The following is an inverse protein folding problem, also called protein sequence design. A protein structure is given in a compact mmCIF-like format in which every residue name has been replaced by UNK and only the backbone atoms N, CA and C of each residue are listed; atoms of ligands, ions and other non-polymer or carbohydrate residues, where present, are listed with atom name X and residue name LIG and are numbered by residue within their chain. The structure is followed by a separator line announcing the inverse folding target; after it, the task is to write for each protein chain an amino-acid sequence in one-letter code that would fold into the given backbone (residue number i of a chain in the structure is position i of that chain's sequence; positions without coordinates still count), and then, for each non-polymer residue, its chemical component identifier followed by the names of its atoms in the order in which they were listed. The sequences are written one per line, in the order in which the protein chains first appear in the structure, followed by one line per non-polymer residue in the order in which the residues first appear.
data_IF_495355389411
#
_entry.id   IF_495355389411
#
_cell.length_a   1.000
_cell.length_b   1.000
_cell.length_c   1.000
_cell.angle_alpha   90.00
_cell.angle_beta   90.00
_cell.angle_gamma   90.00
#
_symmetry.space_group_name_H-M   'P 1'
#
loop_
_entity.id
_entity.type
_entity.pdbx_description
1 polymer ?
#
# COMPACT_ATOMS: atom_id res chain seq x y z
N UNK A 1 -16.57 -26.06 -17.29
CA UNK A 1 -16.47 -25.60 -15.88
C UNK A 1 -16.16 -23.86 -16.01
N UNK A 2 -16.71 -23.13 -15.11
CA UNK A 2 -16.63 -21.93 -14.24
C UNK A 2 -16.39 -21.91 -13.11
N UNK A 3 -15.30 -20.88 -12.56
CA UNK A 3 -15.17 -20.86 -11.12
C UNK A 3 -14.58 -19.56 -11.08
N UNK A 4 -15.08 -19.24 -9.54
CA UNK A 4 -15.23 -17.64 -9.07
C UNK A 4 -14.23 -18.04 -7.73
N UNK A 5 -13.91 -16.26 -7.62
CA UNK A 5 -13.13 -16.45 -6.21
C UNK A 5 -13.91 -15.34 -5.36
N UNK A 6 -14.18 -16.31 -4.16
CA UNK A 6 -15.05 -15.33 -3.33
C UNK A 6 -14.31 -14.33 -2.46
N UNK A 7 -13.34 -14.72 -1.68
CA UNK A 7 -12.65 -13.79 -0.59
C UNK A 7 -10.71 -14.37 -1.24
N UNK A 8 -10.21 -13.98 -0.75
CA UNK A 8 -8.52 -14.50 0.30
C UNK A 8 -8.34 -14.20 1.21
N UNK A 9 -7.67 -15.15 2.13
CA UNK A 9 -7.05 -14.87 2.99
C UNK A 9 -5.89 -14.85 3.27
N UNK A 10 -5.06 -13.63 3.51
CA UNK A 10 -3.23 -13.55 3.34
C UNK A 10 -2.97 -13.05 4.44
N UNK A 11 -1.89 -13.06 4.86
CA UNK A 11 -0.68 -12.30 5.11
C UNK A 11 -0.47 -11.13 4.28
N UNK A 12 0.54 -10.32 5.58
CA UNK A 12 1.06 -8.62 4.66
C UNK A 12 1.66 -8.91 3.22
N UNK A 13 2.48 -9.94 4.03
CA UNK A 13 3.72 -10.62 3.31
C UNK A 13 3.22 -11.42 1.57
N UNK A 14 2.20 -12.48 1.76
CA UNK A 14 1.65 -12.68 0.61
C UNK A 14 0.61 -11.89 -0.08
N UNK A 15 0.03 -10.55 0.73
CA UNK A 15 -0.61 -9.71 -0.03
C UNK A 15 0.20 -9.00 -1.29
N UNK A 16 1.66 -9.15 -1.16
CA UNK A 16 1.96 -8.42 -2.45
C UNK A 16 2.26 -9.39 -3.56
N UNK A 17 2.08 -10.60 -3.21
CA UNK A 17 2.33 -11.59 -4.26
C UNK A 17 0.69 -11.92 -4.98
N UNK A 18 -0.37 -11.57 -4.53
CA UNK A 18 -1.58 -11.56 -4.52
C UNK A 18 -2.13 -10.26 -5.40
N UNK A 19 -1.87 -9.29 -4.61
CA UNK A 19 -2.42 -7.76 -5.26
C UNK A 19 -1.22 -7.36 -6.28
N UNK A 20 0.23 -7.75 -6.43
CA UNK A 20 1.08 -6.80 -7.44
C UNK A 20 1.23 -5.77 -6.63
N UNK A 21 1.17 -5.15 -5.36
CA UNK A 21 1.14 -4.29 -4.38
C UNK A 21 2.60 -4.62 -3.77
N UNK A 22 3.58 -3.65 -3.74
CA UNK A 22 4.69 -4.01 -3.05
C UNK A 22 4.33 -3.56 -1.61
N UNK A 23 4.57 -4.38 -0.59
CA UNK A 23 4.63 -4.44 0.59
C UNK A 23 5.76 -3.99 1.30
N UNK A 24 7.06 -3.28 0.65
CA UNK A 24 7.90 -3.16 1.03
C UNK A 24 7.91 -1.65 -0.16
N UNK A 25 9.08 -0.26 0.69
CA UNK A 25 9.04 1.16 -0.05
C UNK A 25 8.69 2.18 1.14
N UNK A 26 8.33 3.23 0.25
CA UNK A 26 8.13 4.41 0.85
C UNK A 26 6.46 4.39 1.41
N UNK A 27 5.66 3.34 0.21
CA UNK A 27 4.65 3.06 -0.16
C UNK A 27 3.87 2.00 0.70
N UNK A 28 4.48 1.35 1.65
CA UNK A 28 4.28 -0.25 1.66
C UNK A 28 2.62 -0.49 2.23
N UNK A 29 1.89 0.23 2.83
CA UNK A 29 0.79 0.56 3.43
C UNK A 29 -0.62 0.47 2.16
N UNK A 30 -1.19 -0.61 1.58
CA UNK A 30 -1.89 -0.74 0.70
C UNK A 30 -3.04 -0.06 0.53
N UNK A 31 -3.08 0.39 1.95
CA UNK A 31 -4.34 1.18 2.49
C UNK A 31 -4.50 2.87 2.36
N UNK A 32 -2.92 2.85 2.79
CA UNK A 32 -2.65 4.94 2.51
C UNK A 32 -2.08 4.90 1.40
N UNK A 33 -1.43 4.06 0.78
CA UNK A 33 -0.84 3.92 -0.99
C UNK A 33 0.36 4.98 -0.42
N UNK A 34 0.12 6.21 -1.56
CA UNK A 34 1.07 7.33 -1.61
C UNK A 34 0.73 8.33 -0.10
N UNK A 35 0.39 8.18 0.10
CA UNK A 35 -0.19 9.07 1.51
C UNK A 35 0.19 8.17 2.93
N UNK A 36 0.66 7.38 2.61
CA UNK A 36 1.82 6.61 3.96
C UNK A 36 2.73 7.39 4.27
N UNK A 37 2.97 7.70 6.10
CA UNK A 37 3.55 8.38 6.06
C UNK A 37 5.21 7.40 7.06
N UNK A 38 5.95 7.91 5.87
CA UNK A 38 6.97 6.52 6.14
C UNK A 38 8.50 7.81 6.05
N UNK A 39 9.35 7.29 7.61
CA UNK A 39 10.42 8.05 7.37
C UNK A 39 11.83 7.14 7.31
N UNK A 40 12.55 7.39 6.68
CA UNK A 40 14.01 6.98 6.83
C UNK A 40 14.81 6.76 7.80
N UNK A 41 15.36 6.13 8.36
CA UNK A 41 16.16 6.19 9.42
C UNK A 41 17.38 6.19 9.25
N UNK A 42 18.19 7.00 9.02
CA UNK A 42 19.43 7.18 8.55
C UNK A 42 20.30 6.16 8.95
N UNK A 43 20.55 6.18 10.33
CA UNK A 43 20.97 5.75 11.14
C UNK A 43 21.13 4.28 10.97
N UNK A 44 19.94 3.14 11.03
CA UNK A 44 18.98 2.22 11.34
C UNK A 44 19.53 1.32 9.65
N UNK A 45 19.47 2.83 8.86
CA UNK A 45 19.21 2.19 7.24
C UNK A 45 17.97 1.31 7.04
N UNK A 46 16.64 1.63 8.12
CA UNK A 46 15.14 0.88 8.11
C UNK A 46 14.44 1.89 7.75
N UNK A 47 13.56 1.53 6.98
CA UNK A 47 12.13 2.67 6.92
C UNK A 47 11.04 2.46 8.21
N UNK A 48 10.84 3.56 8.83
CA UNK A 48 9.68 3.63 9.79
C UNK A 48 7.99 3.94 9.23
N UNK A 49 6.86 3.37 9.64
CA UNK A 49 6.00 3.82 9.18
C UNK A 49 5.43 3.95 10.39
N UNK A 50 5.07 6.00 9.94
CA UNK A 50 4.69 6.54 11.23
C UNK A 50 3.01 6.92 10.99
N UNK A 51 2.68 7.95 11.65
CA UNK A 51 1.49 8.80 11.13
C UNK A 51 -0.29 7.34 11.30
N UNK A 52 0.23 6.55 12.82
CA UNK A 52 -0.89 5.45 12.79
C UNK A 52 -2.26 6.40 13.57
N UNK A 53 -1.69 7.75 14.19
CA UNK A 53 -2.64 8.14 14.82
C UNK A 53 -3.84 8.70 14.08
N UNK A 54 -3.68 8.62 13.13
CA UNK A 54 -5.56 9.34 12.24
C UNK A 54 -5.82 8.06 11.93
N UNK A 55 -6.20 7.02 11.90
CA UNK A 55 -6.50 5.75 12.63
C UNK A 55 -7.53 6.04 13.51
N UNK A 56 -6.87 6.98 15.02
CA UNK A 56 -8.34 7.40 15.85
C UNK A 56 -9.17 8.21 15.70
N UNK A 57 -9.75 8.69 16.23
CA UNK A 57 -11.07 9.32 16.35
C UNK A 57 -10.89 10.62 16.58
N UNK A 58 -11.37 11.87 15.90
CA UNK A 58 -10.44 13.01 15.42
C UNK A 58 -10.01 13.90 17.07
N UNK A 59 -11.18 13.76 17.94
CA UNK A 59 -11.19 13.92 18.86
C UNK A 59 -10.07 13.52 20.24
N UNK A 60 -9.30 12.38 19.69
CA UNK A 60 -8.55 11.21 20.50
C UNK A 60 -7.35 12.23 21.02
N UNK A 61 -7.29 12.00 22.69
CA UNK A 61 -6.16 12.65 23.28
C UNK A 61 -4.64 12.13 22.32
N UNK A 62 -4.58 11.22 22.23
CA UNK A 62 -2.62 10.92 21.63
C UNK A 62 -2.49 11.18 20.21
N UNK A 63 -3.67 11.78 19.56
CA UNK A 63 -3.59 12.63 18.42
C UNK A 63 -3.05 14.11 18.92
N UNK A 64 -3.09 14.72 19.82
CA UNK A 64 -2.47 15.65 20.31
C UNK A 64 -1.11 15.72 21.37
N UNK A 65 -0.31 14.47 21.46
CA UNK A 65 0.15 13.78 22.43
C UNK A 65 1.60 13.92 21.18
N UNK A 66 2.40 15.26 21.58
CA UNK A 66 3.26 15.19 20.59
C UNK A 66 4.48 14.86 21.56
N UNK A 67 4.49 14.73 22.71
CA UNK A 67 5.54 14.93 24.09
C UNK A 67 6.04 13.04 24.12
N UNK A 68 5.10 12.39 23.75
CA UNK A 68 5.36 10.98 24.05
C UNK A 68 5.78 9.95 22.33
N UNK A 69 5.68 11.26 21.22
CA UNK A 69 5.36 10.46 19.62
C UNK A 69 6.59 11.58 19.43
N UNK A 70 6.33 11.43 17.70
CA UNK A 70 7.57 12.33 17.13
C UNK A 70 7.96 13.54 16.84
N UNK A 71 7.23 14.45 17.89
CA UNK A 71 7.22 15.77 18.63
C UNK A 71 5.83 16.37 17.56
N UNK A 72 5.57 15.48 17.11
CA UNK A 72 3.99 16.19 16.09
C UNK A 72 3.08 15.96 16.44
N UNK A 73 1.71 16.63 16.65
CA UNK A 73 0.17 16.04 16.78
C UNK A 73 -0.26 15.79 15.24
N UNK A 74 -0.73 14.72 15.40
CA UNK A 74 -1.61 14.36 13.62
C UNK A 74 -3.27 14.75 13.84
N UNK A 75 -3.15 15.48 12.96
CA UNK A 75 -4.77 16.25 12.54
C UNK A 75 -5.23 15.24 11.18
N UNK A 76 -4.40 14.79 10.61
CA UNK A 76 -4.92 14.30 9.07
C UNK A 76 -5.90 13.26 9.43
N UNK A 77 -6.75 13.19 9.01
CA UNK A 77 -7.80 12.14 8.50
C UNK A 77 -7.57 11.04 7.53
N UNK A 78 -7.88 10.01 7.75
CA UNK A 78 -7.47 9.00 6.99
C UNK A 78 -7.72 8.71 5.28
N UNK A 79 -6.98 8.76 4.23
CA UNK A 79 -7.73 9.01 3.05
C UNK A 79 -8.58 7.76 2.49
N UNK A 80 -9.72 7.71 1.76
CA UNK A 80 -11.07 6.75 1.90
C UNK A 80 -9.79 6.31 1.02
N UNK A 81 -10.21 4.36 0.77
CA UNK A 81 -9.56 3.52 0.78
C UNK A 81 -9.62 3.72 -1.08
N UNK A 82 -8.76 3.50 -2.10
CA UNK A 82 -8.85 3.62 -3.42
C UNK A 82 -9.60 2.47 -3.91
N UNK A 83 -10.74 2.71 -4.65
CA UNK A 83 -11.65 1.63 -4.81
C UNK A 83 -11.46 0.62 -6.11
N UNK A 84 -11.53 -0.55 -6.10
CA UNK A 84 -10.83 -1.69 -7.08
C UNK A 84 -11.16 -0.85 -8.93
N UNK A 85 -12.24 -0.15 -9.06
CA UNK A 85 -12.17 -0.18 -10.28
C UNK A 85 -11.16 0.85 -10.95
N UNK A 86 -11.11 1.78 -9.71
CA UNK A 86 -10.21 2.73 -9.71
C UNK A 86 -8.21 2.08 -9.85
N UNK A 87 -8.14 1.19 -9.48
CA UNK A 87 -6.67 0.07 -9.19
C UNK A 87 -6.78 -0.44 -10.44
N UNK A 88 -8.07 -1.01 -11.24
CA UNK A 88 -7.97 -2.26 -12.46
C UNK A 88 -7.66 -0.94 -13.80
N UNK A 89 -7.92 -0.39 -13.75
CA UNK A 89 -8.04 1.11 -14.55
C UNK A 89 -6.70 2.04 -14.56
N UNK A 90 -6.38 2.17 -13.68
CA UNK A 90 -4.85 2.60 -13.38
C UNK A 90 -4.12 1.41 -14.27
N UNK A 91 -4.00 0.24 -13.74
CA UNK A 91 -3.48 -0.80 -13.94
C UNK A 91 -3.42 -1.49 -15.46
N UNK A 92 -4.49 -1.03 -15.81
CA UNK A 92 -4.64 -1.57 -17.31
C UNK A 92 -3.75 -1.59 -18.23
N UNK A 93 -3.03 -0.56 -18.56
CA UNK A 93 -2.24 -0.28 -19.27
C UNK A 93 -0.78 -0.88 -18.83
N UNK A 94 -0.51 -1.31 -17.86
CA UNK A 94 0.67 -2.13 -17.26
C UNK A 94 0.72 -3.07 -17.71
N UNK A 95 1.97 -3.24 -18.54
CA UNK A 95 2.49 -4.60 -18.99
C UNK A 95 3.75 -5.05 -18.63
N UNK A 96 4.08 -5.88 -17.68
CA UNK A 96 5.02 -6.51 -17.23
C UNK A 96 5.67 -7.67 -17.65
N UNK A 97 7.08 -7.55 -17.45
CA UNK A 97 7.69 -8.40 -17.77
C UNK A 97 8.37 -9.08 -16.56
N UNK A 98 7.68 -10.43 -16.90
CA UNK A 98 8.41 -11.98 -15.75
C UNK A 98 9.86 -12.07 -15.99
N UNK A 99 10.45 -12.27 -15.64
CA UNK A 99 11.94 -13.07 -15.17
C UNK A 99 13.14 -12.47 -14.53
N UNK A 100 14.06 -12.66 -14.29
CA UNK A 100 15.08 -12.87 -13.20
C UNK A 100 16.28 -12.23 -13.97
N UNK A 101 16.12 -11.87 -15.64
CA UNK A 101 17.05 -11.22 -16.58
C UNK A 101 16.07 -10.17 -17.72
N UNK A 102 14.79 -9.49 -17.53
CA UNK A 102 13.96 -8.55 -17.69
C UNK A 102 14.83 -7.31 -17.43
N UNK A 103 15.00 -6.36 -17.71
CA UNK A 103 15.19 -4.99 -17.78
C UNK A 103 14.08 -4.90 -16.64
N UNK A 104 15.15 -3.80 -15.78
CA UNK A 104 13.46 -3.05 -15.03
C UNK A 104 12.01 -2.69 -15.42
N UNK A 105 11.51 -3.42 -14.88
CA UNK A 105 9.31 -2.29 -15.61
C UNK A 105 9.69 -1.23 -15.12
N UNK A 106 8.60 -0.40 -16.75
CA UNK A 106 9.22 0.93 -17.01
C UNK A 106 8.38 1.83 -15.57
N UNK A 107 8.50 2.59 -15.63
CA UNK A 107 8.30 3.82 -14.44
C UNK A 107 6.47 3.14 -13.77
N UNK A 108 6.32 2.42 -13.03
CA UNK A 108 5.04 2.06 -12.28
C UNK A 108 4.40 3.01 -11.35
N UNK A 109 3.49 3.06 -11.42
CA UNK A 109 2.40 3.90 -10.55
C UNK A 109 3.15 3.47 -9.07
N UNK A 110 3.66 4.25 -8.22
CA UNK A 110 3.76 4.53 -7.29
C UNK A 110 4.42 3.07 -6.36
N UNK A 111 3.72 1.82 -5.94
CA UNK A 111 3.91 0.83 -5.49
C UNK A 111 3.81 -0.47 -5.86
N UNK A 112 3.10 -0.23 -7.20
CA UNK A 112 2.50 -1.10 -7.95
C UNK A 112 3.76 -1.70 -8.58
N UNK A 113 3.70 -3.48 -8.92
CA UNK A 113 4.99 -4.18 -9.15
C UNK A 113 4.34 -5.06 -10.50
N UNK A 114 2.98 -5.33 -10.77
CA UNK A 114 2.44 -5.83 -11.82
C UNK A 114 0.59 -5.76 -11.45
N UNK A 115 0.44 -5.63 -12.82
CA UNK A 115 -1.60 -6.09 -12.32
C UNK A 115 -1.78 -7.89 -12.64
N UNK A 116 -2.56 -7.96 -11.19
CA UNK A 116 -2.28 -9.49 -10.90
C UNK A 116 -3.94 -10.33 -11.72
N UNK A 117 -3.49 -11.55 -11.91
CA UNK A 117 -4.05 -12.33 -12.49
C UNK A 117 -5.69 -12.10 -11.73
N UNK A 118 -5.93 -11.79 -10.38
CA UNK A 118 -6.71 -12.08 -9.61
C UNK A 118 -7.74 -11.02 -9.89
N UNK A 119 -7.29 -10.06 -10.37
CA UNK A 119 -8.34 -8.59 -11.07
C UNK A 119 -8.99 -9.03 -12.47
N UNK A 120 -8.86 -10.34 -13.00
CA UNK A 120 -9.56 -10.77 -13.92
C UNK A 120 -10.57 -11.95 -13.78
N UNK A 121 -10.55 -12.23 -12.59
CA UNK A 121 -12.05 -12.95 -12.02
C UNK A 121 -13.46 -12.41 -11.88
N UNK A 122 -14.25 -13.32 -12.26
CA UNK A 122 -15.90 -12.27 -11.90
C UNK A 122 -15.93 -12.38 -10.62
N UNK A 123 -16.52 -11.37 -9.66
CA UNK A 123 -16.20 -11.01 -8.09
C UNK A 123 -17.82 -10.74 -8.28
#
# INVERSE_FOLDING_TARGET
MRAALLWTINDFPCYANLSGYSTKGKFACPTCQESTCSEWLHFSRKRCYIGHRRFLDHNHPERKDSRYFNSCEEHETIQPPINGSKIVDMLRSINVKFGKKTPANPNLPSNWKKFSIFFKFPY
#
